data_IF_873871008035
#
_entry.id   IF_873871008035
#
_cell.length_a   1.000
_cell.length_b   1.000
_cell.length_c   1.000
_cell.angle_alpha   90.00
_cell.angle_beta   90.00
_cell.angle_gamma   90.00
#
_symmetry.space_group_name_H-M   'P 1'
#
loop_
_entity.id
_entity.type
_entity.pdbx_description
1 polymer ?
#
# COMPACT_ATOMS: atom_id res chain seq x y z
N UNK A 1 1.85 0.57 17.34
CA UNK A 1 2.97 -0.66 17.42
C UNK A 1 2.36 -1.37 16.28
N UNK A 2 2.93 -1.46 15.12
CA UNK A 2 2.49 -2.64 14.14
C UNK A 2 2.47 -3.74 14.75
N UNK A 3 1.20 -4.57 15.01
CA UNK A 3 1.41 -6.19 15.34
C UNK A 3 1.35 -7.04 14.38
N UNK A 4 2.56 -7.94 14.38
CA UNK A 4 3.17 -8.33 13.56
C UNK A 4 1.94 -9.69 12.74
N UNK A 5 1.71 -10.39 11.84
CA UNK A 5 0.82 -11.25 11.27
C UNK A 5 0.17 -12.00 12.83
N UNK A 6 1.42 -13.15 13.00
CA UNK A 6 1.08 -14.07 14.49
C UNK A 6 0.49 -13.21 15.79
N UNK A 7 0.69 -11.88 16.05
CA UNK A 7 -0.28 -11.13 17.10
C UNK A 7 -1.68 -10.92 16.77
N UNK A 8 -1.56 -10.51 15.26
CA UNK A 8 -3.18 -10.07 14.57
C UNK A 8 -3.70 -11.01 14.92
N UNK A 9 -3.41 -12.87 14.31
CA UNK A 9 -4.12 -13.93 14.64
C UNK A 9 -3.91 -14.26 16.25
N UNK A 10 -3.65 -13.73 16.71
CA UNK A 10 -3.84 -14.32 18.57
C UNK A 10 -5.18 -12.91 18.67
N UNK A 11 -5.42 -11.62 17.98
CA UNK A 11 -6.45 -10.91 18.81
C UNK A 11 -7.40 -11.59 18.13
N UNK A 12 -7.59 -12.01 16.93
CA UNK A 12 -8.66 -12.47 16.25
C UNK A 12 -9.04 -13.62 16.58
N UNK A 13 -8.14 -14.64 17.15
CA UNK A 13 -8.28 -15.74 17.81
C UNK A 13 -9.33 -15.39 18.91
N UNK A 14 -8.79 -14.45 20.04
CA UNK A 14 -9.53 -14.25 21.38
C UNK A 14 -10.72 -13.19 20.90
N UNK A 15 -11.27 -13.24 19.49
CA UNK A 15 -12.98 -12.64 19.73
C UNK A 15 -12.64 -10.77 19.49
N UNK A 16 -11.36 -10.29 19.62
CA UNK A 16 -11.15 -8.78 19.55
C UNK A 16 -11.62 -8.52 18.41
N UNK A 17 -12.67 -7.92 18.32
CA UNK A 17 -13.29 -6.59 17.78
C UNK A 17 -12.08 -5.94 16.85
N UNK A 18 -11.91 -6.20 15.80
CA UNK A 18 -10.55 -5.58 15.27
C UNK A 18 -11.27 -4.63 14.53
N UNK A 19 -10.72 -2.60 15.23
CA UNK A 19 -10.93 -1.45 14.43
C UNK A 19 -11.68 -1.93 12.62
N UNK A 20 -12.60 -0.86 12.93
CA UNK A 20 -12.95 -0.47 12.02
C UNK A 20 -12.61 0.67 10.87
N UNK A 21 -11.69 0.23 10.38
CA UNK A 21 -10.62 1.61 10.24
C UNK A 21 -11.21 0.80 8.48
N UNK A 22 -11.43 2.08 7.46
CA UNK A 22 -11.74 2.22 6.47
C UNK A 22 -10.94 1.10 5.35
N UNK A 23 -9.35 1.15 5.83
CA UNK A 23 -8.17 0.13 5.47
C UNK A 23 -9.13 -1.61 5.52
N UNK A 24 -9.71 -1.69 7.04
CA UNK A 24 -9.59 -3.12 7.39
C UNK A 24 -11.28 -3.31 6.00
N UNK A 25 -11.87 -2.94 6.09
CA UNK A 25 -13.11 -2.41 4.92
C UNK A 25 -12.66 -2.67 3.37
N UNK A 26 -11.34 -2.44 2.99
CA UNK A 26 -10.93 -2.67 1.93
C UNK A 26 -10.19 -3.71 1.71
N UNK A 27 -10.24 -5.16 2.96
CA UNK A 27 -9.13 -6.09 2.92
C UNK A 27 -9.96 -7.36 2.15
N UNK A 28 -9.17 -7.98 1.04
CA UNK A 28 -10.22 -8.88 0.47
C UNK A 28 -11.16 -10.55 1.30
N UNK A 29 -11.88 -10.75 1.38
CA UNK A 29 -12.66 -11.98 2.27
C UNK A 29 -12.85 -12.91 1.86
N UNK A 30 -12.98 -12.88 0.17
CA UNK A 30 -13.45 -14.52 -0.56
C UNK A 30 -12.29 -14.47 -1.39
N UNK A 31 -12.08 -15.25 -1.97
CA UNK A 31 -11.15 -15.95 -3.23
C UNK A 31 -11.34 -15.08 -4.44
N UNK A 32 -12.53 -14.88 -4.74
CA UNK A 32 -12.81 -13.94 -5.51
C UNK A 32 -12.48 -12.49 -5.58
N UNK A 33 -12.69 -12.10 -4.15
CA UNK A 33 -12.05 -10.48 -3.92
C UNK A 33 -10.41 -10.77 -3.95
N UNK A 34 -10.03 -11.61 -3.63
CA UNK A 34 -8.23 -11.83 -3.48
C UNK A 34 -7.44 -11.75 -5.15
N UNK A 35 -8.93 -12.35 -5.64
CA UNK A 35 -7.78 -12.43 -7.13
C UNK A 35 -8.43 -11.24 -7.99
N UNK A 36 -9.42 -10.03 -7.45
CA UNK A 36 -9.33 -9.05 -7.91
C UNK A 36 -8.47 -7.48 -7.20
N UNK A 37 -8.43 -7.76 -5.86
CA UNK A 37 -7.31 -7.38 -5.36
C UNK A 37 -5.71 -7.49 -5.75
N UNK A 38 -5.60 -9.04 -5.72
CA UNK A 38 -4.06 -9.14 -6.78
C UNK A 38 -3.89 -7.95 -8.57
N UNK A 39 -5.29 -8.26 -8.69
CA UNK A 39 -5.40 -7.53 -10.10
C UNK A 39 -5.11 -5.49 -10.14
N UNK A 40 -5.92 -5.20 -8.89
CA UNK A 40 -5.68 -3.73 -8.27
C UNK A 40 -4.56 -3.64 -8.25
N UNK A 41 -3.83 -4.70 -7.40
CA UNK A 41 -1.97 -4.64 -6.75
C UNK A 41 -0.69 -3.94 -7.72
N UNK A 42 -1.36 -4.96 -8.85
CA UNK A 42 -0.43 -5.05 -10.36
C UNK A 42 -0.80 -3.65 -10.77
N UNK A 43 -2.40 -2.99 -10.83
CA UNK A 43 -2.39 -1.80 -11.52
C UNK A 43 -1.84 -0.57 -10.70
N UNK A 44 -2.19 -0.71 -9.02
CA UNK A 44 -1.36 0.30 -8.32
C UNK A 44 -0.25 0.57 -8.56
N UNK A 45 0.78 -0.43 -7.94
CA UNK A 45 2.39 -0.24 -8.46
C UNK A 45 2.55 -0.02 -9.98
N UNK A 46 1.49 -0.16 -11.39
CA UNK A 46 2.06 -0.01 -12.44
C UNK A 46 1.71 2.19 -12.42
N UNK A 47 0.47 2.07 -12.24
CA UNK A 47 0.15 3.56 -12.17
C UNK A 47 0.48 4.91 -11.35
N UNK A 48 0.42 4.24 -10.34
CA UNK A 48 1.59 5.22 -9.09
C UNK A 48 2.98 5.41 -9.39
N UNK A 49 3.29 4.13 -10.10
CA UNK A 49 5.10 4.66 -10.21
C UNK A 49 5.35 5.53 -11.28
N UNK A 50 4.51 4.90 -12.22
CA UNK A 50 4.01 6.29 -13.77
C UNK A 50 3.97 7.63 -13.42
N UNK A 51 3.32 7.34 -11.98
CA UNK A 51 2.61 8.82 -12.17
C UNK A 51 3.65 9.54 -10.85
N UNK A 52 4.14 8.95 -9.89
CA UNK A 52 4.66 9.60 -8.86
C UNK A 52 6.34 9.70 -8.85
N UNK A 53 6.88 8.63 -9.75
CA UNK A 53 8.21 9.03 -9.92
C UNK A 53 8.76 9.37 -11.31
N UNK A 54 7.80 9.74 -12.05
CA UNK A 54 7.82 10.12 -13.75
C UNK A 54 6.98 11.36 -13.70
N UNK A 55 5.38 11.24 -14.09
CA UNK A 55 4.93 12.16 -14.62
C UNK A 55 4.89 13.78 -13.60
N UNK A 56 4.61 13.05 -12.40
CA UNK A 56 4.30 14.38 -11.28
C UNK A 56 5.83 15.11 -11.23
N UNK A 57 7.04 14.45 -11.04
CA UNK A 57 7.95 15.14 -10.50
C UNK A 57 8.47 16.20 -11.94
N UNK A 58 8.40 15.45 -12.80
CA UNK A 58 8.89 15.86 -14.01
C UNK A 58 7.99 17.22 -14.25
N UNK A 59 6.61 17.25 -14.31
CA UNK A 59 5.32 18.28 -14.22
C UNK A 59 6.00 19.36 -13.35
N UNK A 60 5.85 18.74 -11.53
CA UNK A 60 6.79 19.72 -10.84
C UNK A 60 7.62 20.78 -11.03
N UNK A 61 8.98 19.89 -11.54
CA UNK A 61 10.36 20.49 -11.81
C UNK A 61 9.76 21.35 -13.25
N UNK A 62 9.49 21.24 -14.07
CA UNK A 62 8.55 22.41 -15.02
C UNK A 62 8.26 23.67 -14.60
N UNK A 63 7.26 23.44 -13.40
CA UNK A 63 6.92 24.65 -12.76
C UNK A 63 7.81 25.46 -11.84
N UNK A 64 8.43 24.42 -10.99
CA UNK A 64 9.20 25.12 -9.85
C UNK A 64 10.54 25.27 -10.05
N UNK A 65 11.51 24.99 -11.31
CA UNK A 65 12.58 25.02 -11.76
C UNK A 65 13.39 24.50 -11.06
N UNK A 66 13.23 23.38 -9.95
CA UNK A 66 13.86 22.18 -8.63
C UNK A 66 13.50 21.21 -8.53
N UNK A 67 14.22 20.42 -9.33
CA UNK A 67 14.42 19.02 -9.59
C UNK A 67 14.30 18.50 -8.21
N UNK A 68 15.09 19.15 -7.11
CA UNK A 68 14.96 17.97 -5.82
C UNK A 68 13.78 18.54 -4.93
N UNK A 69 13.14 19.57 -5.13
CA UNK A 69 11.85 20.31 -4.69
C UNK A 69 10.75 19.16 -5.43
N UNK A 70 10.71 19.37 -6.70
CA UNK A 70 9.43 18.62 -6.76
C UNK A 70 9.30 17.36 -6.92
N UNK A 71 10.56 16.26 -6.63
CA UNK A 71 10.75 14.72 -6.09
C UNK A 71 10.04 14.60 -4.70
N UNK A 72 10.93 15.71 -4.17
CA UNK A 72 10.22 15.33 -2.06
C UNK A 72 8.56 15.53 -1.99
N UNK A 73 8.41 16.74 -2.82
CA UNK A 73 7.13 16.85 -2.69
C UNK A 73 5.74 15.38 -3.49
N UNK A 74 6.67 15.14 -4.85
CA UNK A 74 6.02 14.09 -5.22
C UNK A 74 5.25 12.60 -3.82
N UNK A 75 7.15 12.89 -3.35
CA UNK A 75 7.02 11.85 -2.28
C UNK A 75 5.90 12.12 -1.33
N UNK A 76 5.70 13.33 -0.82
CA UNK A 76 4.53 13.61 0.37
C UNK A 76 3.31 13.81 -0.53
N UNK A 77 2.93 14.08 -1.22
CA UNK A 77 1.90 13.91 -1.98
C UNK A 77 1.21 12.13 -2.16
N UNK A 78 2.24 11.75 -2.50
CA UNK A 78 1.81 10.13 -2.92
C UNK A 78 1.81 9.34 -1.53
N UNK A 79 2.40 9.99 0.05
CA UNK A 79 2.05 9.46 0.99
C UNK A 79 0.64 9.98 1.60
N UNK A 80 0.22 11.12 1.52
CA UNK A 80 -1.50 11.90 1.66
C UNK A 80 -2.10 10.94 0.88
N UNK A 81 -1.73 10.67 -0.39
CA UNK A 81 -2.89 9.84 -1.34
C UNK A 81 -3.03 8.75 -0.11
N UNK A 82 -2.50 8.50 0.58
CA UNK A 82 -2.38 6.85 1.68
C UNK A 82 -3.71 7.53 2.91
N UNK A 83 -4.10 8.21 2.86
CA UNK A 83 -4.56 8.96 4.78
C UNK A 83 -5.57 7.97 5.14
N UNK A 84 -6.51 7.30 4.07
CA UNK A 84 -7.26 6.34 4.50
C UNK A 84 -6.83 5.61 5.22
N UNK A 85 -5.29 5.22 5.65
CA UNK A 85 -4.86 4.04 6.47
C UNK A 85 -4.14 4.35 7.46
N UNK A 86 -4.90 6.38 8.03
CA UNK A 86 -4.59 6.37 9.47
C UNK A 86 -3.19 7.50 9.37
N UNK A 87 -2.55 7.78 10.31
CA UNK A 87 -1.39 8.68 10.44
C UNK A 87 -0.61 7.81 10.36
N UNK A 88 0.04 6.61 10.70
CA UNK A 88 0.83 5.95 10.65
C UNK A 88 1.00 5.08 9.38
N UNK A 89 -0.41 4.70 8.67
CA UNK A 89 -0.42 4.62 7.29
C UNK A 89 0.64 5.65 6.34
N UNK A 90 -0.11 6.68 6.80
CA UNK A 90 0.72 7.70 5.74
C UNK A 90 2.09 8.33 5.75
N UNK A 91 2.59 8.19 7.28
CA UNK A 91 4.20 8.14 7.05
C UNK A 91 4.77 6.91 7.03
N UNK A 92 4.47 6.16 6.62
CA UNK A 92 4.65 4.31 6.27
C UNK A 92 4.90 4.50 4.65
N UNK A 93 4.00 5.10 4.15
CA UNK A 93 3.81 4.90 2.55
C UNK A 93 4.60 6.22 2.36
N UNK A 94 4.63 7.21 2.99
CA UNK A 94 6.06 7.94 2.67
C UNK A 94 7.33 7.95 2.55
N UNK A 95 7.48 7.09 3.65
CA UNK A 95 9.01 6.37 4.02
C UNK A 95 8.95 5.45 2.43
N UNK A 96 8.28 4.56 2.59
CA UNK A 96 8.90 3.27 1.34
C UNK A 96 8.69 4.07 0.01
N UNK A 97 7.63 5.56 -0.16
CA UNK A 97 7.43 6.10 -1.25
C UNK A 97 8.96 6.70 -1.83
N UNK A 98 9.85 7.72 -0.51
CA UNK A 98 10.75 8.16 -0.77
C UNK A 98 12.27 7.03 -1.31
N UNK A 99 11.75 5.77 -0.08
CA UNK A 99 12.71 4.77 -0.75
C UNK A 99 13.02 4.32 -2.06
N UNK A 100 11.41 3.92 -2.53
CA UNK A 100 11.29 3.55 -3.62
C UNK A 100 11.82 4.42 -4.81
N UNK A 101 11.37 6.01 -4.89
CA UNK A 101 11.80 6.87 -5.42
C UNK A 101 13.53 7.22 -5.50
N UNK A 102 14.11 6.73 -4.54
CA UNK A 102 15.76 6.78 -4.39
C UNK A 102 15.97 5.39 -5.38
N UNK A 103 15.57 4.39 -5.23
CA UNK A 103 15.85 3.27 -6.34
C UNK A 103 15.62 3.66 -7.17
N UNK A 104 14.73 4.21 -7.82
CA UNK A 104 14.61 4.89 -9.12
C UNK A 104 15.44 5.90 -9.36
N UNK A 105 15.91 6.89 -9.19
CA UNK A 105 17.10 7.68 -9.19
C UNK A 105 18.40 7.21 -9.22
N UNK A 106 18.56 6.45 -8.41
CA UNK A 106 19.57 5.24 -8.32
C UNK A 106 19.96 4.56 -9.70
N UNK A 107 18.54 3.86 -10.02
CA UNK A 107 19.05 2.55 -10.71
C UNK A 107 18.64 2.25 -12.68
N UNK A 108 17.42 4.13 -12.46
CA UNK A 108 16.98 4.52 -13.80
C UNK A 108 16.55 3.82 -14.60
N UNK A 109 15.87 2.65 -13.25
CA UNK A 109 14.75 1.69 -13.96
C UNK A 109 13.19 1.47 -13.32
N UNK A 110 12.02 2.26 -14.02
CA UNK A 110 11.26 2.26 -13.54
C UNK A 110 10.46 0.59 -13.31
N UNK A 111 10.89 -0.14 -14.40
CA UNK A 111 10.30 -1.48 -14.06
C UNK A 111 10.70 -2.27 -12.70
N UNK A 112 11.68 -1.91 -12.10
CA UNK A 112 12.68 -2.69 -10.68
C UNK A 112 11.17 -1.79 -9.71
N UNK A 113 11.28 -0.86 -9.50
CA UNK A 113 9.88 -0.27 -8.84
C UNK A 113 8.56 -0.40 -8.52
N UNK A 114 8.33 -0.71 -10.01
CA UNK A 114 6.90 -0.59 -10.32
C UNK A 114 6.86 -2.65 -9.56
N UNK A 115 7.44 -3.43 -9.90
CA UNK A 115 7.94 -4.77 -9.58
C UNK A 115 7.86 -4.41 -7.86
N UNK A 116 8.78 -3.98 -7.34
CA UNK A 116 8.65 -4.28 -5.84
C UNK A 116 7.36 -3.34 -5.13
N UNK A 117 6.94 -2.53 -5.97
CA UNK A 117 5.80 -1.56 -5.51
C UNK A 117 4.41 -2.99 -5.41
N UNK A 118 4.24 -3.39 -6.78
CA UNK A 118 3.44 -4.60 -6.90
C UNK A 118 3.42 -5.51 -6.49
N UNK A 119 5.05 -5.65 -5.93
CA UNK A 119 5.08 -6.71 -4.36
C UNK A 119 4.34 -6.93 -3.79
N UNK A 120 4.71 -5.37 -2.92
CA UNK A 120 4.57 -5.18 -1.56
C UNK A 120 2.93 -5.15 -1.60
N UNK A 121 2.68 -4.92 -2.43
CA UNK A 121 0.62 -4.63 -2.65
C UNK A 121 0.17 -6.04 -2.63
N UNK A 122 0.66 -6.69 -3.41
CA UNK A 122 -0.07 -8.24 -3.33
C UNK A 122 0.65 -9.15 -2.43
N UNK A 123 1.60 -8.54 -2.04
CA UNK A 123 1.83 -9.64 -0.14
C UNK A 123 0.93 -8.95 0.86
N UNK A 124 0.34 -7.45 0.90
CA UNK A 124 -0.32 -6.68 2.11
C UNK A 124 -1.82 -7.80 1.58
N UNK A 125 -2.28 -7.32 0.42
CA UNK A 125 -3.84 -7.44 -0.20
C UNK A 125 -4.36 -9.10 -0.56
N UNK A 126 -2.92 -10.00 -0.42
CA UNK A 126 -3.23 -11.23 -1.14
C UNK A 126 -2.26 -12.37 -0.04
N UNK A 127 -0.83 -12.26 0.40
CA UNK A 127 -0.22 -13.25 0.98
C UNK A 127 -0.91 -13.34 2.45
N UNK A 128 -0.51 -11.68 2.83
CA UNK A 128 -0.70 -11.58 4.62
C UNK A 128 -2.54 -12.13 4.90
N UNK A 129 -3.38 -11.85 4.39
CA UNK A 129 -4.49 -12.55 4.63
C UNK A 129 -4.86 -13.72 4.69
N UNK A 130 -4.13 -14.46 3.54
CA UNK A 130 -4.59 -15.46 3.79
C UNK A 130 -3.60 -16.14 4.54
N UNK A 131 -2.49 -15.98 5.35
CA UNK A 131 -1.18 -16.56 6.21
C UNK A 131 -2.23 -16.73 7.48
N UNK A 132 -2.55 -15.14 7.34
CA UNK A 132 -3.33 -14.79 9.15
C UNK A 132 -4.69 -15.48 8.99
N UNK A 133 -5.30 -16.30 8.44
CA UNK A 133 -7.02 -16.69 7.89
C UNK A 133 -7.81 -15.42 7.86
N UNK A 134 -7.35 -14.25 7.44
CA UNK A 134 -8.46 -13.59 7.57
C UNK A 134 -9.74 -13.73 6.03
N UNK A 135 -10.62 -12.75 6.18
CA UNK A 135 -11.24 -12.44 7.89
C UNK A 135 -11.34 -14.21 7.96
N UNK A 136 -11.36 -13.93 9.57
CA UNK A 136 -12.38 -14.76 10.97
C UNK A 136 -13.41 -15.50 10.15
N UNK A 137 -13.55 -16.68 10.42
CA UNK A 137 -14.66 -17.55 10.02
C UNK A 137 -15.73 -16.85 10.57
N UNK A 138 -15.77 -16.52 12.10
CA UNK A 138 -16.80 -15.95 13.22
C UNK A 138 -17.32 -14.53 12.41
N UNK A 139 -16.37 -13.48 11.78
CA UNK A 139 -16.58 -12.62 10.98
C UNK A 139 -17.35 -13.00 9.95
N UNK A 140 -17.72 -13.65 8.78
CA UNK A 140 -18.55 -14.62 7.96
C UNK A 140 -20.23 -14.76 8.31
N UNK A 141 -19.49 -15.06 9.18
CA UNK A 141 -21.37 -15.23 9.95
C UNK A 141 -21.99 -13.93 10.25
N UNK A 142 -21.76 -13.48 10.55
CA UNK A 142 -22.35 -12.22 11.19
C UNK A 142 -22.91 -11.39 10.40
N UNK A 143 -22.52 -11.68 9.04
CA UNK A 143 -22.20 -11.01 7.58
C UNK A 143 -24.16 -11.29 6.70
N UNK A 144 -24.81 -12.15 7.33
CA UNK A 144 -26.29 -12.40 6.99
C UNK A 144 -27.23 -11.92 7.22
#
# INVERSE_FOLDING_TARGET
>A
SWLGGAQMKRLIDRGVALPKTALAALLPRTGRERFWAGLIALNAGLSEELFFRLALPLLLATVTGQPALAFWLAVVIFGLGHAYQGLFGVIATTIIGALLGLIYLYSGNLWLVVGIHAGIDLWSLVVMPLLIGWPPKAALLQGN
#
